data_IF_690218946281
#
_entry.id   IF_690218946281
#
_cell.length_a   1.000
_cell.length_b   1.000
_cell.length_c   1.000
_cell.angle_alpha   90.00
_cell.angle_beta   90.00
_cell.angle_gamma   90.00
#
_symmetry.space_group_name_H-M   'P 1'
#
loop_
_entity.id
_entity.type
_entity.pdbx_description
1 polymer ?
#
# COMPACT_ATOMS: atom_id res chain seq x y z
N UNK A 1 30.07 -6.51 -14.08
CA UNK A 1 29.34 -5.88 -14.15
C UNK A 1 27.82 -6.78 -14.32
N UNK A 2 26.29 -6.34 -14.11
CA UNK A 2 25.73 -7.20 -14.09
C UNK A 2 25.14 -7.44 -15.84
N UNK A 3 24.34 -8.50 -15.92
CA UNK A 3 23.48 -8.55 -16.94
C UNK A 3 22.34 -7.63 -16.44
N UNK A 4 21.55 -7.29 -17.98
CA UNK A 4 20.12 -6.58 -17.65
C UNK A 4 19.41 -7.75 -17.49
N UNK A 5 19.14 -9.37 -16.75
CA UNK A 5 18.32 -10.07 -16.02
C UNK A 5 19.37 -9.89 -14.95
N UNK A 6 19.94 -9.95 -14.69
CA UNK A 6 20.55 -9.96 -12.68
C UNK A 6 19.91 -8.29 -12.39
N UNK A 7 20.13 -7.42 -12.91
CA UNK A 7 20.09 -5.89 -12.87
C UNK A 7 18.36 -6.16 -12.86
N UNK A 8 17.69 -6.65 -13.30
CA UNK A 8 16.08 -6.77 -13.35
C UNK A 8 15.53 -6.82 -12.00
N UNK A 9 15.93 -8.52 -11.60
CA UNK A 9 16.19 -9.51 -10.28
C UNK A 9 16.65 -8.55 -9.34
N UNK A 10 17.35 -7.59 -9.73
CA UNK A 10 17.33 -6.31 -7.79
C UNK A 10 15.85 -5.69 -7.31
N UNK A 11 15.85 -5.62 -6.02
CA UNK A 11 14.70 -5.17 -5.55
C UNK A 11 14.65 -3.58 -6.22
N UNK A 12 13.58 -2.58 -6.65
CA UNK A 12 13.95 -1.58 -6.80
C UNK A 12 15.10 -0.53 -6.15
N UNK A 13 14.72 -0.43 -4.62
CA UNK A 13 15.69 0.11 -3.86
C UNK A 13 17.33 -0.54 -4.40
N UNK A 14 17.82 -1.58 -4.50
CA UNK A 14 19.11 -2.02 -4.98
C UNK A 14 19.33 -1.36 -6.86
N UNK A 15 18.37 -1.78 -7.59
CA UNK A 15 18.25 -0.96 -9.07
C UNK A 15 18.92 0.48 -8.47
N UNK A 16 18.15 1.46 -8.19
CA UNK A 16 18.27 2.58 -7.74
C UNK A 16 19.48 3.10 -7.49
N UNK A 17 19.73 2.44 -6.26
CA UNK A 17 21.56 2.74 -5.78
C UNK A 17 22.65 1.95 -6.86
N UNK A 18 22.29 0.93 -7.32
CA UNK A 18 23.27 0.30 -8.49
C UNK A 18 23.33 1.48 -9.95
N UNK A 19 22.24 2.59 -9.95
CA UNK A 19 22.42 2.90 -11.02
C UNK A 19 22.78 4.17 -10.57
N UNK A 20 22.75 4.65 -9.67
CA UNK A 20 23.31 5.72 -8.59
C UNK A 20 24.79 6.15 -8.86
N UNK A 21 25.19 4.96 -8.46
CA UNK A 21 26.85 4.47 -8.42
C UNK A 21 26.82 3.67 -9.97
N UNK A 22 26.55 3.89 -10.79
CA UNK A 22 27.10 3.94 -12.05
C UNK A 22 28.72 5.07 -12.57
N UNK A 23 29.25 4.43 -12.32
CA UNK A 23 30.95 5.42 -12.86
C UNK A 23 31.07 4.95 -14.90
N UNK A 24 30.77 6.20 -15.37
CA UNK A 24 30.82 6.07 -16.70
C UNK A 24 31.38 7.17 -17.10
N UNK A 25 32.81 6.45 -18.20
CA UNK A 25 32.96 7.52 -18.90
C UNK A 25 32.93 8.87 -19.42
N UNK A 26 33.23 9.66 -19.80
CA UNK A 26 32.76 10.83 -20.62
C UNK A 26 31.73 10.66 -21.68
N UNK A 27 32.67 10.01 -22.71
CA UNK A 27 31.78 9.32 -23.87
C UNK A 27 30.39 8.60 -23.52
N UNK A 28 30.79 7.33 -22.60
CA UNK A 28 29.32 6.89 -22.08
C UNK A 28 27.99 7.57 -21.45
N UNK A 29 29.09 8.66 -20.72
CA UNK A 29 27.86 9.89 -20.06
C UNK A 29 27.25 10.62 -21.24
N UNK A 30 27.94 11.11 -22.14
CA UNK A 30 27.09 11.51 -23.25
C UNK A 30 26.46 11.21 -24.18
N UNK A 31 26.34 9.69 -24.32
CA UNK A 31 25.41 8.44 -24.72
C UNK A 31 23.95 8.35 -24.18
N UNK A 32 24.15 7.97 -22.88
CA UNK A 32 23.76 7.54 -21.93
C UNK A 32 23.39 8.16 -21.03
N UNK A 33 23.91 9.31 -21.12
CA UNK A 33 23.39 10.56 -19.54
C UNK A 33 21.59 10.74 -19.36
N UNK A 34 20.83 10.98 -20.54
CA UNK A 34 19.44 11.06 -20.68
C UNK A 34 18.81 9.98 -20.12
N UNK A 35 19.34 8.87 -20.66
CA UNK A 35 18.21 7.17 -20.39
C UNK A 35 18.53 6.88 -19.14
N UNK A 36 19.81 6.91 -18.58
CA UNK A 36 20.46 6.90 -16.76
C UNK A 36 19.68 8.21 -16.08
N UNK A 37 19.17 9.20 -16.24
CA UNK A 37 18.49 9.97 -15.89
C UNK A 37 17.06 9.58 -15.50
N UNK A 38 16.75 9.20 -16.66
CA UNK A 38 14.84 8.77 -17.15
C UNK A 38 14.91 7.39 -16.10
N UNK A 39 15.74 6.25 -16.08
CA UNK A 39 15.79 5.34 -15.41
C UNK A 39 15.67 5.78 -13.64
N UNK A 40 16.49 6.44 -13.35
CA UNK A 40 16.76 6.60 -12.00
C UNK A 40 15.37 7.34 -11.65
N UNK A 41 14.96 8.38 -12.24
CA UNK A 41 14.05 9.07 -11.54
C UNK A 41 12.51 8.28 -11.78
N UNK A 42 12.48 7.33 -12.84
CA UNK A 42 11.32 6.03 -12.35
C UNK A 42 11.34 4.84 -11.48
N UNK A 43 12.61 4.66 -10.99
CA UNK A 43 12.96 3.88 -9.91
C UNK A 43 12.90 4.88 -8.59
N UNK A 44 12.68 5.88 -8.32
CA UNK A 44 12.36 6.73 -7.75
C UNK A 44 11.40 6.85 -7.48
N UNK A 45 10.64 7.42 -8.33
CA UNK A 45 8.79 6.89 -8.27
C UNK A 45 8.07 5.96 -7.67
N UNK A 46 8.87 4.41 -8.05
CA UNK A 46 8.66 3.74 -7.57
C UNK A 46 8.53 3.59 -6.07
N UNK A 47 9.91 3.74 -5.56
CA UNK A 47 10.40 4.14 -3.97
C UNK A 47 9.09 4.99 -3.44
N UNK A 48 8.85 6.13 -3.89
CA UNK A 48 7.90 7.23 -3.19
C UNK A 48 6.48 6.74 -3.09
N UNK A 49 6.02 5.27 -3.82
CA UNK A 49 4.80 4.69 -3.84
C UNK A 49 5.15 3.41 -3.23
N UNK A 50 6.30 2.90 -2.42
CA UNK A 50 6.42 2.11 -1.47
C UNK A 50 6.58 1.01 -2.22
N UNK A 51 7.04 0.34 -3.04
CA UNK A 51 7.08 -0.40 -3.81
C UNK A 51 8.81 -0.62 -4.28
N UNK A 52 9.65 -0.18 -2.95
CA UNK A 52 11.27 -0.10 -3.01
C UNK A 52 11.87 -1.76 -2.67
N UNK A 53 10.64 -2.73 -2.31
CA UNK A 53 11.15 -4.18 -2.49
C UNK A 53 10.84 -4.91 -3.34
N UNK A 54 10.02 -4.56 -4.40
CA UNK A 54 9.78 -5.44 -5.75
C UNK A 54 10.84 -5.46 -6.67
N UNK A 55 11.02 -6.40 -7.30
CA UNK A 55 11.65 -6.41 -8.57
C UNK A 55 11.08 -5.86 -9.81
N UNK A 56 12.20 -5.89 -11.16
CA UNK A 56 11.31 -5.39 -12.16
C UNK A 56 11.10 -6.41 -13.00
N UNK A 57 11.41 -7.78 -12.61
CA UNK A 57 11.21 -9.18 -13.22
C UNK A 57 9.76 -9.81 -12.69
N UNK A 58 9.46 -9.02 -11.54
CA UNK A 58 8.30 -9.41 -10.78
C UNK A 58 7.16 -9.76 -12.12
N UNK A 59 6.16 -10.65 -12.06
CA UNK A 59 5.20 -11.03 -12.67
C UNK A 59 4.23 -10.13 -12.34
N UNK A 60 3.06 -9.41 -13.32
CA UNK A 60 2.13 -8.33 -12.94
C UNK A 60 1.22 -9.09 -12.22
N UNK A 61 1.43 -10.63 -13.04
CA UNK A 61 -0.17 -11.01 -12.02
C UNK A 61 -0.16 -11.66 -10.53
N UNK A 62 1.13 -11.59 -10.02
CA UNK A 62 1.78 -12.06 -8.66
C UNK A 62 1.66 -10.77 -7.85
N UNK A 63 1.04 -9.10 -8.37
CA UNK A 63 1.02 -8.19 -7.75
C UNK A 63 -0.43 -8.17 -6.60
N UNK A 64 -0.40 -7.65 -5.71
CA UNK A 64 -1.90 -7.09 -4.93
C UNK A 64 -2.62 -6.35 -5.42
N UNK A 65 -3.82 -6.14 -5.34
CA UNK A 65 -4.38 -5.13 -6.30
C UNK A 65 -4.08 -3.92 -5.59
N UNK A 66 -3.50 -3.26 -4.64
CA UNK A 66 -2.78 -2.35 -3.95
C UNK A 66 -1.60 -2.00 -4.30
N UNK A 67 -0.52 -3.03 -4.50
CA UNK A 67 0.64 -2.90 -5.51
C UNK A 67 0.68 -2.22 -7.07
N UNK A 68 -0.36 -3.28 -7.65
CA UNK A 68 -1.05 -2.85 -8.90
C UNK A 68 -1.34 -0.88 -9.26
N UNK A 69 -2.18 -0.76 -8.03
CA UNK A 69 -2.80 0.65 -7.96
C UNK A 69 -1.90 1.51 -7.72
N UNK A 70 -0.81 1.42 -6.93
CA UNK A 70 0.65 2.19 -6.70
C UNK A 70 1.66 2.36 -7.87
N UNK A 71 1.60 1.10 -8.79
CA UNK A 71 2.74 1.11 -9.96
C UNK A 71 1.59 2.23 -10.97
N UNK A 72 0.72 1.85 -10.78
CA UNK A 72 -0.53 2.69 -12.02
C UNK A 72 0.19 4.59 -11.21
N UNK A 73 -0.13 4.64 -9.90
CA UNK A 73 0.16 5.92 -8.97
C UNK A 73 1.57 6.40 -9.73
N UNK A 74 2.71 5.71 -9.59
CA UNK A 74 3.97 6.06 -10.37
C UNK A 74 3.80 6.10 -11.80
N UNK A 75 3.40 5.41 -12.35
CA UNK A 75 3.23 5.81 -13.79
C UNK A 75 2.75 7.06 -14.14
N UNK A 76 1.73 7.26 -13.41
CA UNK A 76 0.94 9.05 -13.80
C UNK A 76 1.83 9.72 -13.43
N UNK A 77 2.61 9.73 -12.41
CA UNK A 77 3.51 10.34 -11.60
C UNK A 77 4.81 10.85 -12.63
N UNK A 78 5.35 9.78 -13.42
CA UNK A 78 6.15 9.89 -13.96
C UNK A 78 6.01 10.24 -15.41
N UNK A 79 4.81 10.16 -16.13
CA UNK A 79 4.43 11.10 -17.05
C UNK A 79 4.57 12.11 -17.35
N UNK A 80 4.19 13.00 -16.20
CA UNK A 80 4.47 14.93 -15.84
C UNK A 80 3.01 15.48 -16.43
N UNK A 81 2.13 14.99 -16.41
CA UNK A 81 0.81 15.22 -17.54
C UNK A 81 0.73 16.62 -16.66
N UNK A 82 -0.09 17.33 -16.88
CA UNK A 82 -0.84 19.14 -16.33
C UNK A 82 -1.98 18.77 -17.18
N UNK A 83 -3.31 19.78 -15.86
CA UNK A 83 -4.16 19.82 -16.24
C UNK A 83 -5.59 18.18 -16.55
N UNK A 84 -4.71 17.30 -15.94
CA UNK A 84 -5.63 16.15 -16.05
C UNK A 84 -6.46 15.78 -14.75
N UNK A 85 -7.47 15.33 -15.08
CA UNK A 85 -8.46 15.02 -13.17
C UNK A 85 -7.61 13.47 -13.13
N UNK A 86 -7.17 13.43 -12.05
CA UNK A 86 -6.93 11.76 -11.62
C UNK A 86 -8.19 11.71 -10.60
N UNK A 87 -8.84 10.38 -10.68
CA UNK A 87 -9.69 9.61 -9.56
C UNK A 87 -8.68 8.03 -9.34
N UNK A 88 -8.91 8.75 -7.39
CA UNK A 88 -8.56 7.59 -7.01
C UNK A 88 -9.05 6.55 -6.32
N UNK A 89 -9.68 5.15 -6.32
CA UNK A 89 -10.00 4.64 -5.18
C UNK A 89 -9.51 4.09 -4.65
N UNK A 90 -8.94 4.64 -3.11
CA UNK A 90 -8.82 3.97 -1.67
C UNK A 90 -7.04 3.35 -1.91
N UNK A 91 -6.64 4.21 -2.19
CA UNK A 91 -4.79 4.12 -2.93
C UNK A 91 -4.09 3.69 -1.31
N UNK A 92 -4.52 3.75 -0.14
CA UNK A 92 -4.10 3.18 0.26
C UNK A 92 -3.92 1.65 1.12
N UNK A 93 -5.16 1.11 0.40
CA UNK A 93 -5.39 -0.72 0.69
C UNK A 93 -3.84 -0.83 0.58
N UNK A 94 -4.12 -1.93 1.46
CA UNK A 94 -2.31 -2.97 1.90
C UNK A 94 -1.08 -2.33 1.88
N UNK A 95 -1.37 -1.07 2.31
CA UNK A 95 -0.43 0.01 2.80
C UNK A 95 -0.04 -0.21 4.30
N UNK A 96 0.91 0.34 5.03
CA UNK A 96 1.05 -0.20 6.45
C UNK A 96 1.21 1.81 6.53
N UNK A 97 0.55 2.18 8.12
CA UNK A 97 0.11 3.46 8.35
C UNK A 97 1.71 4.31 8.59
N UNK A 98 2.54 3.59 8.45
CA UNK A 98 3.88 3.94 8.43
C UNK A 98 4.48 4.80 7.31
N UNK A 99 4.09 4.15 6.41
CA UNK A 99 4.18 4.74 5.08
C UNK A 99 3.09 5.49 3.85
N UNK A 100 2.10 5.78 4.80
CA UNK A 100 0.77 6.35 4.69
C UNK A 100 1.36 7.89 4.02
N UNK A 101 2.50 8.28 4.61
CA UNK A 101 2.88 9.89 4.45
C UNK A 101 3.33 10.09 3.27
N UNK A 102 4.14 8.77 2.88
CA UNK A 102 5.04 8.70 1.38
C UNK A 102 3.74 8.82 0.47
N UNK A 103 2.97 7.90 0.66
CA UNK A 103 1.72 7.79 -0.42
C UNK A 103 1.11 9.69 -0.13
N UNK A 104 0.60 10.24 0.59
CA UNK A 104 0.34 11.60 0.78
C UNK A 104 0.92 12.45 0.27
N UNK A 105 2.36 12.35 -0.07
CA UNK A 105 3.45 13.42 -0.48
C UNK A 105 3.17 12.88 -2.13
N UNK A 106 2.78 11.71 -2.31
CA UNK A 106 2.92 11.20 -3.92
C UNK A 106 1.93 12.17 -4.52
N UNK A 107 0.67 12.01 -3.54
CA UNK A 107 -1.03 12.45 -3.93
C UNK A 107 -0.38 13.89 -4.37
N UNK A 108 -0.02 14.84 -3.47
CA UNK A 108 0.11 16.12 -3.18
C UNK A 108 0.97 16.60 -4.59
N UNK A 109 2.13 15.66 -4.70
CA UNK A 109 2.72 16.37 -5.23
C UNK A 109 2.17 16.03 -6.84
N UNK A 110 1.22 15.26 -7.06
CA UNK A 110 0.46 15.01 -8.51
C UNK A 110 -0.66 16.19 -8.36
N UNK A 111 -1.17 16.42 -7.54
CA UNK A 111 -1.59 17.96 -7.55
C UNK A 111 -0.78 19.22 -8.17
N UNK A 112 0.03 19.50 -6.91
CA UNK A 112 0.83 20.69 -7.23
C UNK A 112 1.94 20.89 -9.06
N UNK A 113 1.91 19.59 -9.73
CA UNK A 113 2.33 19.77 -10.98
C UNK A 113 1.30 20.52 -11.63
N UNK A 114 0.05 21.05 -11.13
CA UNK A 114 -1.50 21.55 -11.62
C UNK A 114 -2.41 20.68 -12.38
N UNK A 115 -2.27 19.45 -11.87
CA UNK A 115 -3.32 18.40 -11.50
C UNK A 115 -4.75 18.44 -10.40
N UNK A 116 -5.72 17.94 -11.01
CA UNK A 116 -6.47 17.46 -9.78
C UNK A 116 -7.16 16.88 -9.37
N UNK A 117 -6.86 16.04 -8.30
CA UNK A 117 -7.10 14.84 -7.49
C UNK A 117 -8.32 15.22 -6.86
N UNK A 118 -8.69 13.20 -7.02
CA UNK A 118 -10.05 13.14 -6.11
C UNK A 118 -9.95 11.81 -6.02
N UNK A 119 -9.56 11.61 -4.13
CA UNK A 119 -9.64 10.12 -3.69
C UNK A 119 -10.75 10.03 -2.69
N UNK A 120 -11.28 8.75 -3.15
CA UNK A 120 -12.34 8.06 -2.06
C UNK A 120 -11.20 7.63 -0.96
N UNK A 121 -11.64 7.76 0.09
CA UNK A 121 -10.54 7.33 1.33
C UNK A 121 -11.40 7.17 2.21
N UNK A 122 -10.62 6.62 4.04
CA UNK A 122 -11.20 5.96 4.76
C UNK A 122 -10.23 6.44 6.28
N UNK A 123 -9.14 6.77 5.41
CA UNK A 123 -7.71 6.61 6.45
C UNK A 123 -8.18 7.91 6.96
N UNK A 124 -7.93 8.30 8.20
CA UNK A 124 -8.01 9.53 9.24
C UNK A 124 -6.94 10.42 8.87
N UNK A 125 -5.49 10.43 8.16
CA UNK A 125 -4.20 10.85 7.84
C UNK A 125 -4.97 11.80 6.95
N UNK A 126 -5.31 10.31 5.83
CA UNK A 126 -5.07 11.39 4.16
C UNK A 126 -7.00 12.48 4.43
N UNK A 127 -8.19 11.88 5.34
CA UNK A 127 -8.86 12.65 5.33
C UNK A 127 -8.30 14.38 5.90
N UNK A 128 -7.46 14.20 6.79
CA UNK A 128 -7.40 15.72 7.45
C UNK A 128 -6.20 16.06 6.24
N UNK A 129 -5.48 15.66 5.73
CA UNK A 129 -4.58 16.34 4.97
C UNK A 129 -5.31 16.59 3.61
N UNK A 130 -6.31 16.72 3.57
CA UNK A 130 -6.99 16.90 2.56
C UNK A 130 -7.63 18.46 2.22
N UNK A 131 -7.44 19.07 0.74
CA UNK A 131 -7.94 20.27 1.06
C UNK A 131 -9.25 20.52 0.98
N UNK A 132 -9.69 19.73 0.44
CA UNK A 132 -11.38 19.78 0.10
C UNK A 132 -11.91 18.46 0.50
N UNK A 133 -13.00 18.37 1.32
CA UNK A 133 -14.12 16.97 1.44
C UNK A 133 -15.23 17.05 1.40
N UNK A 134 -15.52 15.80 0.89
CA UNK A 134 -16.93 15.75 0.38
C UNK A 134 -17.11 14.39 1.44
N UNK A 135 -18.65 14.51 2.32
CA UNK A 135 -19.24 13.52 2.97
C UNK A 135 -20.03 12.77 2.62
N UNK A 136 -20.05 11.62 2.40
CA UNK A 136 -21.35 11.16 1.48
C UNK A 136 -21.82 9.65 2.26
N UNK A 137 -23.45 9.81 2.87
CA UNK A 137 -23.71 9.88 3.71
C UNK A 137 -25.67 9.54 3.61
N UNK A 138 -26.37 9.87 4.67
CA UNK A 138 -25.70 9.41 6.17
C UNK A 138 -25.47 7.88 6.82
N UNK A 139 -26.31 6.96 5.54
CA UNK A 139 -26.22 5.22 5.51
C UNK A 139 -25.50 4.90 4.71
N UNK A 140 -25.44 3.76 4.36
CA UNK A 140 -25.16 2.29 3.25
C UNK A 140 -26.21 2.25 2.52
N UNK A 141 -26.66 1.96 1.25
CA UNK A 141 -27.61 1.40 0.18
C UNK A 141 -28.72 2.71 -0.16
N UNK A 142 -29.94 2.15 0.46
CA UNK A 142 -30.96 2.77 0.26
C UNK A 142 -30.83 4.41 1.11
N UNK A 143 -30.04 4.36 2.27
CA UNK A 143 -30.15 5.44 3.16
C UNK A 143 -28.47 5.95 2.69
N UNK A 144 -28.05 6.10 1.69
CA UNK A 144 -27.13 6.56 1.44
C UNK A 144 -27.42 7.66 0.23
N UNK A 145 -26.25 8.04 -0.61
CA UNK A 145 -26.52 8.49 -1.34
C UNK A 145 -26.60 10.34 -1.71
N UNK A 146 -26.83 11.07 -0.62
CA UNK A 146 -26.45 12.08 0.35
C UNK A 146 -25.07 12.52 0.68
N UNK A 147 -25.21 14.05 0.05
CA UNK A 147 -23.71 15.17 0.24
C UNK A 147 -24.54 15.32 2.09
N UNK A 148 -23.93 15.01 2.64
CA UNK A 148 -24.23 15.31 3.96
C UNK A 148 -23.90 17.03 4.49
N UNK A 149 -22.32 16.99 3.82
CA UNK A 149 -21.55 17.90 3.74
C UNK A 149 -20.60 18.13 3.02
N UNK A 150 -20.19 19.40 2.57
CA UNK A 150 -18.56 19.63 1.69
C UNK A 150 -18.16 20.52 2.26
N UNK A 151 -16.33 20.69 2.21
CA UNK A 151 -16.14 21.83 2.78
C UNK A 151 -14.43 21.85 3.44
N UNK A 152 -14.12 22.02 4.08
CA UNK A 152 -13.03 22.23 5.17
C UNK A 152 -13.32 21.29 6.32
N UNK A 153 -12.00 20.89 6.51
CA UNK A 153 -12.22 19.36 8.26
C UNK A 153 -12.89 19.82 8.76
N UNK A 154 -12.90 21.41 9.18
CA UNK A 154 -13.94 21.36 10.49
C UNK A 154 -15.32 21.88 10.05
N UNK A 155 -15.67 22.19 8.94
CA UNK A 155 -16.46 21.57 8.21
C UNK A 155 -17.48 20.37 8.54
N UNK A 156 -16.80 19.45 8.16
CA UNK A 156 -17.11 18.02 8.53
C UNK A 156 -17.31 17.88 10.05
N UNK A 157 -16.36 18.07 10.45
CA UNK A 157 -16.24 18.15 11.92
C UNK A 157 -17.38 18.87 12.87
N UNK A 158 -18.04 19.63 12.25
CA UNK A 158 -18.85 20.88 12.69
C UNK A 158 -20.24 20.20 12.28
N UNK A 159 -20.63 19.40 11.37
CA UNK A 159 -21.87 18.63 11.00
C UNK A 159 -22.46 17.57 11.72
N UNK A 160 -23.45 17.51 12.24
CA UNK A 160 -23.91 16.55 13.27
C UNK A 160 -24.25 15.58 12.93
N UNK A 161 -24.94 15.19 11.43
CA UNK A 161 -25.64 14.54 10.55
C UNK A 161 -24.12 13.39 10.10
N UNK A 162 -23.02 14.38 9.83
CA UNK A 162 -21.70 13.64 9.40
C UNK A 162 -21.16 12.40 10.85
N UNK A 163 -21.23 10.71 10.13
CA UNK A 163 -20.62 10.21 10.70
C UNK A 163 -19.22 10.01 10.87
N UNK A 164 -18.25 10.50 9.18
CA UNK A 164 -17.16 10.60 9.85
C UNK A 164 -16.42 12.19 10.54
N UNK A 165 -16.94 12.98 10.33
CA UNK A 165 -16.97 14.05 11.12
C UNK A 165 -17.06 13.65 13.02
N UNK A 166 -17.40 12.94 13.39
CA UNK A 166 -17.86 12.44 14.59
C UNK A 166 -16.78 11.21 15.09
N UNK A 167 -16.19 10.42 14.50
CA UNK A 167 -14.77 9.98 14.20
C UNK A 167 -13.99 10.80 14.44
N UNK A 168 -13.68 11.86 13.85
CA UNK A 168 -13.09 12.64 13.52
C UNK A 168 -12.83 13.29 14.59
N UNK A 169 -13.49 13.86 15.39
CA UNK A 169 -13.87 14.77 16.61
C UNK A 169 -13.67 13.85 18.13
N UNK A 170 -13.69 12.51 17.81
CA UNK A 170 -13.47 11.64 18.99
C UNK A 170 -15.25 11.38 19.45
N UNK A 171 -16.13 12.46 18.74
CA UNK A 171 -17.40 11.54 19.88
C UNK A 171 -17.50 10.40 19.31
N UNK A 172 -17.24 9.50 18.52
CA UNK A 172 -17.53 8.07 18.38
C UNK A 172 -16.00 7.72 18.25
N UNK A 173 -16.07 6.31 18.72
CA UNK A 173 -14.85 6.02 19.20
C UNK A 173 -14.87 4.59 18.63
N UNK A 174 -13.99 3.47 18.16
CA UNK A 174 -13.99 2.12 18.59
C UNK A 174 -13.57 1.46 19.83
N UNK A 175 -14.27 0.77 20.70
CA UNK A 175 -14.07 0.54 21.90
C UNK A 175 -12.88 -0.67 21.93
N UNK A 176 -12.07 -0.24 22.86
CA UNK A 176 -11.23 -1.55 23.02
C UNK A 176 -11.30 -2.54 24.17
N UNK A 177 -11.62 -3.96 23.84
CA UNK A 177 -11.95 -4.11 25.00
C UNK A 177 -11.07 -4.75 26.32
N UNK A 178 -12.08 -4.40 27.28
CA UNK A 178 -11.38 -4.22 28.66
C UNK A 178 -10.33 -5.84 28.88
N UNK A 179 -11.23 -6.97 28.41
CA UNK A 179 -10.46 -8.04 28.50
C UNK A 179 -10.48 -8.72 27.32
N UNK A 180 -8.99 -9.80 26.70
CA UNK A 180 -8.96 -10.17 25.76
C UNK A 180 -9.12 -12.05 26.27
N UNK A 181 -9.49 -12.29 24.98
CA UNK A 181 -9.64 -13.70 25.12
C UNK A 181 -8.44 -14.74 25.22
N UNK A 182 -9.00 -15.64 26.27
CA UNK A 182 -7.76 -16.35 26.65
C UNK A 182 -7.61 -17.87 25.83
N UNK A 183 -8.57 -17.78 24.79
CA UNK A 183 -8.27 -19.15 23.68
C UNK A 183 -8.72 -20.39 24.13
N UNK A 184 -8.20 -21.20 23.88
CA UNK A 184 -8.87 -23.47 24.16
C UNK A 184 -7.52 -23.76 24.60
N UNK A 185 -6.62 -23.30 24.57
CA UNK A 185 -5.41 -23.81 25.27
C UNK A 185 -4.54 -24.81 23.84
N UNK A 186 -5.58 -24.77 22.86
CA UNK A 186 -4.82 -25.62 21.79
C UNK A 186 -3.71 -24.18 20.25
N UNK A 187 -3.44 -24.64 19.49
CA UNK A 187 -2.59 -23.76 18.63
C UNK A 187 -2.47 -24.55 17.37
N UNK A 188 -2.66 -23.86 16.43
CA UNK A 188 -1.77 -24.44 14.77
C UNK A 188 -0.31 -23.99 14.91
N UNK A 189 0.48 -24.90 14.76
CA UNK A 189 2.25 -24.15 14.69
C UNK A 189 2.62 -24.41 13.35
N UNK A 190 2.91 -23.44 12.57
CA UNK A 190 4.09 -23.52 11.63
C UNK A 190 5.24 -23.43 11.33
N UNK A 191 6.01 -24.29 11.28
CA UNK A 191 7.67 -24.60 11.41
C UNK A 191 8.40 -24.59 10.19
N UNK A 192 9.24 -23.27 10.05
CA UNK A 192 10.27 -23.66 9.26
C UNK A 192 10.18 -22.88 7.90
N UNK A 193 8.85 -22.02 7.88
CA UNK A 193 8.48 -21.14 6.62
C UNK A 193 9.51 -20.28 6.08
N UNK A 194 9.57 -20.89 4.77
CA UNK A 194 11.32 -20.22 4.01
C UNK A 194 10.30 -19.96 2.78
N UNK A 195 9.04 -20.02 2.42
CA UNK A 195 8.63 -19.37 1.27
C UNK A 195 9.26 -17.84 1.01
N UNK A 196 9.14 -17.37 -0.34
CA UNK A 196 10.04 -16.48 -0.63
C UNK A 196 11.07 -15.69 0.12
N UNK A 197 10.76 -14.42 0.68
CA UNK A 197 11.55 -14.22 2.06
C UNK A 197 11.38 -14.24 2.94
N UNK A 198 10.63 -15.08 3.63
CA UNK A 198 10.58 -15.85 5.12
C UNK A 198 12.12 -16.51 5.08
N UNK A 199 12.08 -16.34 6.22
CA UNK A 199 13.47 -16.48 7.20
C UNK A 199 13.90 -17.56 7.90
N UNK A 200 13.11 -18.84 7.77
CA UNK A 200 13.23 -19.95 8.43
C UNK A 200 12.08 -20.20 9.91
N UNK A 201 11.05 -19.28 9.90
CA UNK A 201 9.95 -18.78 10.39
C UNK A 201 9.08 -20.24 11.23
N UNK A 202 9.35 -20.37 12.16
CA UNK A 202 8.29 -20.85 13.41
C UNK A 202 7.64 -19.70 14.12
N UNK A 203 6.10 -20.35 13.89
CA UNK A 203 4.86 -19.28 14.43
C UNK A 203 3.98 -20.01 14.87
N UNK A 204 3.33 -19.96 16.03
CA UNK A 204 2.06 -20.20 16.87
C UNK A 204 1.02 -19.10 17.02
N UNK A 205 0.02 -19.46 16.44
CA UNK A 205 -1.36 -19.26 16.48
C UNK A 205 -2.27 -19.85 17.56
N UNK A 206 -2.23 -19.21 18.27
CA UNK A 206 -3.55 -19.71 19.48
C UNK A 206 -4.72 -19.90 18.97
N UNK A 207 -5.69 -21.14 18.79
CA UNK A 207 -6.77 -21.49 18.72
C UNK A 207 -8.11 -20.50 20.32
N UNK A 208 -8.77 -20.61 19.41
CA UNK A 208 -10.14 -19.37 20.44
C UNK A 208 -9.44 -17.81 20.34
N UNK A 209 -8.69 -17.46 19.76
CA UNK A 209 -8.61 -16.07 19.87
C UNK A 209 -8.56 -15.59 18.37
N UNK A 210 -8.57 -13.60 18.85
CA UNK A 210 -8.94 -13.29 17.01
C UNK A 210 -7.51 -12.77 16.85
N UNK A 211 -7.14 -13.15 15.98
CA UNK A 211 -5.55 -13.20 15.72
C UNK A 211 -5.51 -12.26 14.62
N UNK A 212 -4.68 -11.33 14.98
CA UNK A 212 -4.10 -10.08 13.43
C UNK A 212 -2.57 -10.45 13.24
N UNK A 213 -2.52 -10.81 12.07
CA UNK A 213 -1.32 -10.55 11.39
C UNK A 213 -1.31 -9.48 10.41
N UNK A 214 0.03 -8.77 11.33
CA UNK A 214 0.61 -7.15 11.20
C UNK A 214 1.88 -6.72 10.33
N UNK A 215 1.93 -5.97 10.09
CA UNK A 215 3.49 -5.50 9.18
C UNK A 215 3.54 -4.91 7.95
N UNK A 216 4.48 -4.44 7.34
CA UNK A 216 4.72 -3.43 6.58
C UNK A 216 4.40 -4.08 5.29
N UNK A 217 4.73 -3.64 4.19
CA UNK A 217 4.37 -4.07 2.99
C UNK A 217 5.78 -4.95 2.61
N UNK A 218 4.83 -6.05 1.71
CA UNK A 218 6.47 -6.82 1.61
C UNK A 218 7.36 -7.76 2.56
N UNK A 219 6.52 -7.69 3.91
CA UNK A 219 6.71 -8.59 4.98
C UNK A 219 7.08 -9.90 5.14
N UNK A 220 6.09 -10.51 4.20
CA UNK A 220 5.58 -12.13 3.95
C UNK A 220 4.57 -12.04 4.32
N UNK A 221 3.80 -11.40 4.67
CA UNK A 221 2.06 -11.57 5.64
C UNK A 221 1.24 -12.77 4.81
N UNK A 222 1.03 -12.36 3.59
CA UNK A 222 0.08 -13.17 2.55
C UNK A 222 0.92 -14.07 2.19
N UNK A 223 2.18 -14.74 2.17
CA UNK A 223 3.21 -16.15 2.23
C UNK A 223 3.04 -16.65 3.09
N UNK A 224 2.99 -15.92 4.65
CA UNK A 224 2.45 -16.54 5.93
C UNK A 224 1.35 -17.50 5.87
N UNK A 225 0.02 -16.79 5.66
CA UNK A 225 -1.07 -17.02 5.67
C UNK A 225 -2.13 -17.46 4.60
N UNK A 226 -1.66 -17.13 3.11
CA UNK A 226 -2.13 -17.46 1.95
C UNK A 226 -1.65 -18.81 1.28
N UNK A 227 -0.03 -18.63 1.07
CA UNK A 227 0.79 -19.47 0.91
C UNK A 227 0.79 -20.64 1.23
N UNK A 228 1.15 -20.33 2.48
CA UNK A 228 1.64 -21.52 3.85
C UNK A 228 0.64 -22.03 4.61
N UNK A 229 0.04 -20.97 5.01
CA UNK A 229 -0.72 -21.68 6.54
C UNK A 229 -2.36 -22.18 5.71
N UNK A 230 -3.14 -21.25 4.96
CA UNK A 230 -4.29 -21.59 4.29
C UNK A 230 -3.89 -22.72 3.28
N UNK A 231 -2.71 -22.68 2.62
CA UNK A 231 -2.86 -24.09 1.45
C UNK A 231 -2.42 -25.07 1.67
N UNK A 232 -1.58 -25.21 2.95
CA UNK A 232 -1.52 -26.72 4.18
C UNK A 232 -2.51 -27.21 4.76
N UNK A 233 -3.34 -25.89 5.20
CA UNK A 233 -4.76 -25.84 5.98
C UNK A 233 -6.03 -27.02 4.48
N UNK A 234 -5.82 -26.09 3.76
CA UNK A 234 -7.25 -26.48 2.55
C UNK A 234 -6.74 -28.18 1.69
N UNK A 235 -5.36 -28.48 2.20
CA UNK A 235 -5.00 -29.89 1.78
C UNK A 235 -5.28 -30.64 2.83
N UNK A 236 -4.94 -30.32 3.75
CA UNK A 236 -5.35 -31.79 5.43
C UNK A 236 -6.60 -31.63 5.10
N UNK A 237 -7.43 -30.81 5.19
CA UNK A 237 -9.33 -30.56 5.40
C UNK A 237 -10.05 -30.92 4.55
N UNK A 238 -9.67 -30.45 3.41
CA UNK A 238 -10.52 -30.50 2.04
C UNK A 238 -10.43 -31.85 1.20
N UNK A 239 -8.69 -32.47 1.11
CA UNK A 239 -8.30 -33.65 0.48
C UNK A 239 -8.19 -33.21 -0.92
N UNK A 240 -8.15 -31.78 -1.28
CA UNK A 240 -8.22 -31.46 -2.72
C UNK A 240 -6.43 -31.29 -2.75
N UNK A 241 -6.55 -32.36 -4.25
CA UNK A 241 -4.46 -32.35 -4.19
C UNK A 241 -4.77 -30.80 -5.31
N UNK A 242 -4.03 -29.85 -4.45
CA UNK A 242 -3.69 -28.52 -5.08
C UNK A 242 -2.27 -28.45 -5.44
#
# INVERSE_FOLDING_TARGET
GLSIYDFTTLSISKAYEFVQELNLTERERLIAGQVIKENKERLDFLRYVVLDYITLDRMTGSLSGGEAQRIRLATQIGSSLVGVLYILDEPSIGLHQRDNRRLLATIKRLRDLGNTVIVIEHDEETIREADFIGDIGPGAGAHGGEIVVTGSLSDIIAEPRSITGKYLSRELRIPVPLRRREGNGRALVVRGAREHNLKDLDIRFPLGKFICVTGVSGSGKSTLIDEILFRALSSKIYGSKA
#
